data_IF_937858263760
#
_entry.id   IF_937858263760
#
_cell.length_a   1.000
_cell.length_b   1.000
_cell.length_c   1.000
_cell.angle_alpha   90.00
_cell.angle_beta   90.00
_cell.angle_gamma   90.00
#
_symmetry.space_group_name_H-M   'P 1'
#
loop_
_entity.id
_entity.type
_entity.pdbx_description
1 polymer ?
#
# COMPACT_ATOMS: atom_id res chain seq x y z
N UNK A 1 -2.66 11.17 9.97
CA UNK A 1 -3.30 11.03 8.46
C UNK A 1 -2.69 11.82 7.29
N UNK A 2 -2.55 13.18 7.52
CA UNK A 2 -1.96 14.04 6.47
C UNK A 2 -0.90 13.61 5.43
N UNK A 3 0.31 12.93 5.92
CA UNK A 3 1.09 12.43 5.52
C UNK A 3 0.89 11.64 4.20
N UNK A 4 -0.04 10.30 4.93
CA UNK A 4 -0.34 9.59 3.42
C UNK A 4 -1.23 10.72 2.25
N UNK A 5 -2.11 11.65 2.31
CA UNK A 5 -2.91 12.36 1.66
C UNK A 5 -1.76 12.82 0.68
N UNK A 6 -0.95 14.07 1.19
CA UNK A 6 0.49 14.12 0.71
C UNK A 6 0.99 13.15 -0.06
N UNK A 7 1.40 12.50 0.53
CA UNK A 7 2.28 10.99 -0.91
C UNK A 7 1.43 10.83 -1.71
N UNK A 8 0.31 10.82 -1.23
CA UNK A 8 -0.68 9.99 -2.31
C UNK A 8 -0.95 11.23 -4.01
N UNK A 9 -0.94 12.57 -3.70
CA UNK A 9 -1.11 14.04 -4.33
C UNK A 9 -0.09 13.60 -5.08
N UNK A 10 0.95 14.13 -4.49
CA UNK A 10 2.27 13.93 -4.72
C UNK A 10 2.82 13.17 -6.03
N UNK A 11 2.29 12.16 -5.69
CA UNK A 11 2.62 10.70 -6.54
C UNK A 11 1.69 10.56 -7.65
N UNK A 12 0.44 11.11 -7.64
CA UNK A 12 -0.60 10.92 -8.73
C UNK A 12 -0.31 12.28 -9.64
N UNK A 13 0.15 13.20 -9.17
CA UNK A 13 0.81 14.00 -10.14
C UNK A 13 2.50 13.46 -10.81
N UNK A 14 3.38 13.35 -9.92
CA UNK A 14 4.41 12.93 -10.34
C UNK A 14 4.87 11.55 -11.21
N UNK A 15 3.26 10.78 -11.26
CA UNK A 15 3.37 9.52 -12.19
C UNK A 15 2.00 9.51 -12.68
N UNK A 16 1.48 10.28 -13.98
CA UNK A 16 0.43 10.31 -14.44
C UNK A 16 -0.15 9.22 -15.38
N UNK A 17 0.52 8.20 -15.91
CA UNK A 17 0.24 7.13 -16.46
C UNK A 17 0.64 6.14 -15.43
N UNK A 18 -0.09 5.90 -14.25
CA UNK A 18 0.12 4.77 -13.20
C UNK A 18 -1.10 4.28 -13.32
N UNK A 19 -1.48 3.38 -13.44
CA UNK A 19 -2.91 3.06 -13.17
C UNK A 19 -3.71 3.24 -11.65
N UNK A 20 -4.59 3.78 -11.34
CA UNK A 20 -5.18 3.92 -10.67
C UNK A 20 -4.83 3.04 -9.29
N UNK A 21 -5.23 1.74 -9.84
CA UNK A 21 -5.28 0.18 -8.64
C UNK A 21 -3.93 0.33 -8.12
N UNK A 22 -2.75 0.52 -8.93
CA UNK A 22 -1.55 0.35 -8.38
C UNK A 22 -1.07 1.35 -7.48
N UNK A 23 -1.79 2.84 -8.07
CA UNK A 23 -1.21 3.74 -6.95
C UNK A 23 -1.88 3.36 -5.26
N UNK A 24 -3.35 3.34 -5.54
CA UNK A 24 -4.07 2.74 -4.47
C UNK A 24 -3.55 1.85 -4.03
N UNK A 25 -2.82 0.84 -4.39
CA UNK A 25 -1.97 -0.27 -3.72
C UNK A 25 -1.35 0.14 -3.21
N UNK A 26 0.19 1.01 -4.11
CA UNK A 26 1.02 1.49 -3.37
C UNK A 26 1.19 2.19 -2.05
N UNK A 27 -0.25 3.09 -2.08
CA UNK A 27 -0.86 4.29 -0.95
C UNK A 27 -0.98 3.27 0.51
N UNK A 28 -1.69 2.16 0.43
CA UNK A 28 -2.24 1.30 1.63
C UNK A 28 -0.78 0.63 1.75
N UNK A 29 0.30 0.26 1.38
CA UNK A 29 1.66 -0.10 1.42
C UNK A 29 2.35 0.88 2.06
N UNK A 30 2.19 1.50 1.99
CA UNK A 30 2.84 3.37 2.52
C UNK A 30 2.04 3.16 3.92
N UNK A 31 0.62 3.46 3.81
CA UNK A 31 0.16 3.76 4.75
C UNK A 31 0.40 2.24 5.74
N UNK A 32 0.26 1.10 5.61
CA UNK A 32 0.81 -0.17 6.63
C UNK A 32 2.24 -0.22 7.32
N UNK A 33 3.19 0.31 6.40
CA UNK A 33 4.83 0.87 6.61
C UNK A 33 4.70 1.89 7.62
N UNK A 34 3.80 2.66 7.77
CA UNK A 34 4.09 3.92 8.75
C UNK A 34 3.16 3.51 9.87
N UNK A 35 2.22 2.71 10.13
CA UNK A 35 1.56 2.13 11.00
C UNK A 35 2.23 0.82 11.70
N UNK A 36 3.02 -0.02 10.83
CA UNK A 36 3.74 -1.12 11.42
C UNK A 36 5.18 -1.45 12.02
N UNK A 37 5.88 -0.14 10.78
CA UNK A 37 6.96 -0.09 11.11
C UNK A 37 7.88 -0.92 10.55
N UNK A 38 7.51 -2.04 9.53
CA UNK A 38 8.62 -3.03 9.28
C UNK A 38 8.23 -3.21 7.63
N UNK A 39 9.15 -2.86 7.06
CA UNK A 39 9.04 -3.08 5.49
C UNK A 39 9.24 -4.68 4.97
N UNK A 40 8.43 -5.65 5.37
CA UNK A 40 8.73 -7.12 5.10
C UNK A 40 7.22 -7.71 4.59
N UNK A 41 6.94 -8.42 3.64
CA UNK A 41 5.65 -8.27 2.60
C UNK A 41 4.34 -8.72 3.75
N UNK A 42 4.86 -9.75 4.89
CA UNK A 42 4.10 -10.62 5.37
C UNK A 42 3.43 -9.37 6.75
N UNK A 43 4.17 -8.62 6.95
CA UNK A 43 4.35 -7.75 7.85
C UNK A 43 3.04 -6.25 7.55
N UNK A 44 3.42 -6.06 6.35
CA UNK A 44 2.72 -5.08 5.84
C UNK A 44 1.29 -5.62 5.13
N UNK A 45 0.79 -6.69 4.88
CA UNK A 45 0.14 -7.65 4.78
C UNK A 45 -0.81 -7.71 6.05
N UNK A 46 -0.22 -8.00 7.35
CA UNK A 46 -1.18 -8.39 8.32
C UNK A 46 -1.51 -6.75 9.14
N UNK A 47 -0.69 -5.42 8.82
CA UNK A 47 -1.01 -4.39 9.04
C UNK A 47 -2.27 -3.46 8.44
N UNK A 48 -2.47 -4.07 7.39
CA UNK A 48 -3.12 -3.28 5.77
C UNK A 48 -4.74 -3.26 6.63
N UNK A 49 -5.01 -1.80 5.90
CA UNK A 49 -6.63 -1.78 6.52
C UNK A 49 -7.61 -2.21 5.31
N UNK A 50 -8.48 -3.23 6.36
CA UNK A 50 -9.58 -3.44 5.81
C UNK A 50 -9.95 -5.29 6.31
N UNK A 51 -11.41 -5.27 5.80
CA UNK A 51 -11.89 -6.98 6.69
C UNK A 51 -11.34 -8.02 5.58
N UNK A 52 -10.30 -7.87 4.77
CA UNK A 52 -9.96 -9.24 4.20
C UNK A 52 -9.16 -10.23 5.32
N UNK A 53 -9.40 -11.39 4.85
CA UNK A 53 -8.27 -12.33 5.90
C UNK A 53 -7.07 -11.97 5.65
N UNK A 54 -6.04 -12.11 6.67
CA UNK A 54 -4.60 -11.79 6.22
C UNK A 54 -3.84 -12.51 4.95
N UNK A 55 -4.07 -13.87 5.06
CA UNK A 55 -3.64 -14.32 2.94
C UNK A 55 -4.15 -13.26 2.25
N UNK A 56 -5.05 -12.98 2.27
CA UNK A 56 -5.29 -11.91 0.82
C UNK A 56 -4.70 -10.83 1.24
N UNK A 57 -4.94 -9.70 2.43
CA UNK A 57 -4.12 -8.80 2.29
C UNK A 57 -2.54 -9.18 2.45
N UNK A 58 -1.95 -9.83 2.77
CA UNK A 58 -0.89 -10.53 2.11
C UNK A 58 -0.49 -10.82 0.77
N UNK A 59 -1.14 -11.45 -0.09
CA UNK A 59 -1.42 -11.40 -1.17
C UNK A 59 -1.84 -10.21 -2.38
N UNK A 60 -1.94 -9.29 -1.58
CA UNK A 60 -2.72 -7.95 -2.33
C UNK A 60 -0.78 -7.11 -1.97
N UNK A 61 -0.42 -7.47 -0.83
CA UNK A 61 0.91 -6.95 -1.22
C UNK A 61 1.95 -7.72 -2.25
N UNK A 62 2.35 -8.89 -1.78
CA UNK A 62 2.76 -9.66 -3.17
C UNK A 62 2.29 -9.27 -4.48
N UNK A 63 1.22 -9.05 -4.93
CA UNK A 63 0.70 -8.56 -6.51
C UNK A 63 1.15 -7.13 -6.84
N UNK A 64 1.00 -6.55 -5.57
CA UNK A 64 2.22 -5.24 -5.74
C UNK A 64 3.44 -4.97 -6.32
N UNK A 65 4.01 -6.10 -5.85
CA UNK A 65 5.85 -6.37 -5.82
C UNK A 65 5.86 -6.80 -7.23
N UNK A 66 4.46 -7.52 -7.89
CA UNK A 66 4.98 -8.22 -9.08
C UNK A 66 5.07 -9.42 -9.38
N UNK A 67 4.53 -10.51 -7.94
CA UNK A 67 4.06 -11.94 -8.05
C UNK A 67 2.90 -12.36 -8.56
#
# INVERSE_FOLDING_TARGET
MQTVQFLHDAFAKVLPTIHARRLEALMAAVAALLQGRSLGLTALGRVLPGSAYPKHAIKRVDRLLGN
#
